data_IF_560311017988
#
_entry.id   IF_560311017988
#
_cell.length_a   1.000
_cell.length_b   1.000
_cell.length_c   1.000
_cell.angle_alpha   90.00
_cell.angle_beta   90.00
_cell.angle_gamma   90.00
#
_symmetry.space_group_name_H-M   'P 1'
#
loop_
_entity.id
_entity.type
_entity.pdbx_description
1 polymer ?
#
# COMPACT_ATOMS: atom_id res chain seq x y z
N UNK A 1 0.21 2.46 -22.34
CA UNK A 1 0.28 2.03 -21.18
C UNK A 1 0.26 1.19 -20.92
N UNK A 2 0.49 0.82 -19.38
CA UNK A 2 0.84 -0.87 -19.18
C UNK A 2 -0.78 -1.38 -18.00
N UNK A 3 -1.08 -2.15 -18.57
CA UNK A 3 -2.38 -3.22 -18.13
C UNK A 3 -2.10 -3.02 -16.48
N UNK A 4 -3.18 -2.70 -16.31
CA UNK A 4 -3.28 -2.49 -14.36
C UNK A 4 -3.61 -3.86 -14.17
N UNK A 5 -3.03 -4.37 -12.83
CA UNK A 5 -3.63 -5.46 -12.38
C UNK A 5 -4.37 -5.54 -11.23
N UNK A 6 -5.42 -6.26 -10.55
CA UNK A 6 -6.28 -5.91 -9.05
C UNK A 6 -6.14 -6.98 -8.74
N UNK A 7 -5.88 -7.36 -7.46
CA UNK A 7 -6.01 -7.90 -6.30
C UNK A 7 -6.84 -7.56 -5.24
N UNK A 8 -7.34 -9.00 -4.63
CA UNK A 8 -8.27 -8.69 -3.27
C UNK A 8 -7.31 -10.01 -2.77
N UNK A 9 -6.97 -10.04 -1.03
CA UNK A 9 -6.71 -11.01 -0.91
C UNK A 9 -6.73 -10.47 1.06
N UNK A 10 -7.57 -12.18 1.85
CA UNK A 10 -7.80 -12.55 2.84
C UNK A 10 -6.57 -12.54 3.88
N UNK A 11 -7.20 -11.52 4.99
CA UNK A 11 -6.28 -10.86 6.40
C UNK A 11 -7.37 -11.67 7.57
N UNK A 12 -6.63 -12.26 8.00
CA UNK A 12 -7.39 -13.02 9.58
C UNK A 12 -7.53 -11.71 10.52
N UNK A 13 -8.36 -10.92 10.96
CA UNK A 13 -8.30 -10.20 11.92
C UNK A 13 -9.06 -10.88 13.21
N UNK A 14 -9.24 -12.09 13.60
CA UNK A 14 -9.68 -12.72 14.91
C UNK A 14 -9.08 -12.13 16.01
N UNK A 15 -8.05 -11.95 15.98
CA UNK A 15 -6.99 -11.88 16.65
C UNK A 15 -6.87 -10.46 17.56
N UNK A 16 -7.43 -9.14 16.43
CA UNK A 16 -7.68 -7.66 16.75
C UNK A 16 -8.64 -7.31 16.94
N UNK A 17 -10.24 -7.72 15.94
CA UNK A 17 -10.97 -7.32 16.81
C UNK A 17 -11.94 -8.20 17.57
N UNK A 18 -12.31 -7.84 18.43
CA UNK A 18 -12.89 -8.62 19.50
C UNK A 18 -14.63 -8.41 19.06
N UNK A 19 -15.04 -7.68 17.79
CA UNK A 19 -16.39 -8.20 17.87
C UNK A 19 -16.21 -7.73 15.93
N UNK A 20 -16.30 -8.13 15.50
CA UNK A 20 -16.43 -8.20 13.71
C UNK A 20 -15.91 -9.41 13.00
N UNK A 21 -15.90 -9.49 12.04
CA UNK A 21 -15.69 -10.32 11.16
C UNK A 21 -14.16 -11.45 11.14
N UNK A 22 -14.25 -12.48 11.28
CA UNK A 22 -12.89 -13.02 11.61
C UNK A 22 -11.95 -12.51 10.39
N UNK A 23 -12.27 -12.20 9.26
CA UNK A 23 -11.21 -12.05 8.51
C UNK A 23 -11.63 -10.55 7.32
N UNK A 24 -10.43 -9.72 7.01
CA UNK A 24 -11.03 -8.72 6.37
C UNK A 24 -10.16 -8.75 4.90
N UNK A 25 -10.43 -8.22 3.94
CA UNK A 25 -9.70 -7.94 2.46
C UNK A 25 -8.92 -6.80 2.15
N UNK A 26 -7.44 -6.87 1.85
CA UNK A 26 -7.09 -5.76 1.11
C UNK A 26 -7.03 -5.81 -0.49
N UNK A 27 -7.34 -5.12 -0.75
CA UNK A 27 -7.54 -4.44 -2.20
C UNK A 27 -6.18 -3.90 -2.57
N UNK A 28 -5.88 -3.90 -4.02
CA UNK A 28 -5.12 -3.46 -5.08
C UNK A 28 -4.70 -3.67 -6.32
N UNK A 29 -4.12 -2.16 -6.69
CA UNK A 29 -4.08 -2.26 -8.02
C UNK A 29 -2.21 -2.19 -8.25
N UNK A 30 -2.31 -3.06 -9.34
CA UNK A 30 -0.34 -3.03 -9.71
C UNK A 30 -0.09 -3.24 -10.96
N UNK A 31 0.83 -2.37 -11.57
CA UNK A 31 1.77 -2.53 -12.77
C UNK A 31 2.68 -3.33 -12.57
N UNK A 32 3.29 -4.31 -13.74
CA UNK A 32 4.40 -4.96 -13.70
C UNK A 32 5.29 -4.48 -15.22
N UNK A 33 6.80 -4.10 -14.99
CA UNK A 33 7.43 -3.54 -16.32
C UNK A 33 7.40 -4.42 -17.55
N UNK A 34 7.38 -3.89 -18.36
CA UNK A 34 6.84 -3.92 -19.60
C UNK A 34 7.87 -5.22 -20.53
N UNK A 35 9.73 -4.55 -19.67
CA UNK A 35 10.85 -4.59 -20.48
C UNK A 35 11.49 -5.87 -19.27
N UNK A 36 10.59 -6.92 -18.63
CA UNK A 36 11.35 -7.73 -18.16
C UNK A 36 11.66 -9.17 -19.33
N UNK A 37 12.40 -9.51 -18.82
CA UNK A 37 12.44 -11.04 -19.16
C UNK A 37 11.58 -12.26 -18.88
N UNK A 38 11.38 -13.03 -19.63
CA UNK A 38 10.25 -13.73 -19.29
C UNK A 38 11.12 -14.88 -18.02
N UNK A 39 10.16 -14.67 -17.21
CA UNK A 39 10.27 -15.20 -15.68
C UNK A 39 11.49 -14.42 -14.66
N UNK A 40 11.80 -13.05 -15.44
CA UNK A 40 12.57 -12.32 -14.26
C UNK A 40 11.65 -12.08 -13.30
N UNK A 41 11.98 -12.13 -11.80
CA UNK A 41 11.63 -11.24 -10.76
C UNK A 41 11.94 -9.78 -10.38
N UNK A 42 11.31 -9.22 -10.43
CA UNK A 42 11.54 -7.59 -9.92
C UNK A 42 10.97 -7.11 -8.52
N UNK A 43 11.40 -6.12 -8.16
CA UNK A 43 11.60 -5.55 -6.59
C UNK A 43 10.62 -4.79 -7.02
N UNK A 44 9.50 -4.12 -5.91
CA UNK A 44 8.05 -3.75 -5.68
C UNK A 44 8.72 -2.44 -4.64
N UNK A 45 7.85 -1.16 -5.69
CA UNK A 45 7.33 -0.10 -4.73
C UNK A 45 6.45 -0.01 -4.62
N UNK A 46 5.72 0.48 -3.33
CA UNK A 46 4.17 0.33 -2.97
C UNK A 46 3.77 1.51 -2.15
N UNK A 47 2.35 2.47 -2.38
CA UNK A 47 1.98 3.08 -1.62
C UNK A 47 1.10 2.95 -1.20
N UNK A 48 0.77 2.63 0.11
CA UNK A 48 -0.28 2.19 1.14
C UNK A 48 -1.12 3.61 1.78
N UNK A 49 -2.26 3.44 1.55
CA UNK A 49 -3.08 4.75 1.53
C UNK A 49 -4.55 4.32 1.92
N UNK A 50 -5.42 5.52 2.26
CA UNK A 50 -6.98 5.52 1.76
C UNK A 50 -7.42 6.33 1.41
N UNK A 51 -6.77 6.91 0.17
CA UNK A 51 -7.10 7.87 -1.19
C UNK A 51 -6.96 7.43 -2.57
N UNK A 52 -7.09 5.95 -2.64
CA UNK A 52 -7.10 5.82 -4.27
C UNK A 52 -8.96 5.51 -4.08
N UNK A 53 -8.97 5.91 -5.18
CA UNK A 53 -10.34 6.05 -5.68
C UNK A 53 -10.36 5.22 -7.32
N UNK A 54 -10.99 3.94 -7.13
CA UNK A 54 -11.50 3.13 -8.29
C UNK A 54 -12.46 2.58 -8.70
N UNK A 55 -12.67 3.21 -9.52
CA UNK A 55 -13.51 2.98 -10.45
C UNK A 55 -14.61 4.15 -10.44
N UNK A 56 -14.71 4.92 -10.05
CA UNK A 56 -16.00 6.01 -9.87
C UNK A 56 -16.12 6.91 -11.09
N UNK A 57 -16.99 7.05 -11.08
CA UNK A 57 -17.84 7.18 -12.71
C UNK A 57 -17.14 8.80 -12.50
N UNK A 58 -16.85 9.53 -13.62
CA UNK A 58 -15.76 10.68 -13.53
C UNK A 58 -14.94 11.19 -12.87
N UNK A 59 -14.19 9.99 -11.94
CA UNK A 59 -13.01 10.42 -11.76
C UNK A 59 -12.24 10.05 -12.74
N UNK A 60 -11.45 10.57 -13.27
CA UNK A 60 -9.91 10.20 -14.22
C UNK A 60 -9.19 9.24 -13.88
N UNK A 61 -10.00 8.75 -12.85
CA UNK A 61 -9.10 7.31 -12.12
C UNK A 61 -9.54 6.04 -12.62
N UNK A 62 -9.29 5.30 -13.71
CA UNK A 62 -8.62 4.28 -14.27
C UNK A 62 -7.13 3.81 -14.06
N UNK A 63 -6.27 3.54 -13.81
CA UNK A 63 -5.20 3.41 -13.70
C UNK A 63 -4.39 4.54 -14.11
N UNK A 64 -5.01 5.59 -14.79
CA UNK A 64 -4.42 7.21 -14.61
C UNK A 64 -4.61 8.26 -13.56
N UNK A 65 -5.18 7.15 -12.45
CA UNK A 65 -5.75 8.13 -11.23
C UNK A 65 -4.90 7.38 -10.31
N UNK A 66 -4.36 6.75 -10.44
CA UNK A 66 -3.11 6.20 -9.43
C UNK A 66 -2.16 7.53 -9.60
N UNK A 67 -2.38 7.55 -10.47
CA UNK A 67 -1.45 8.88 -10.28
C UNK A 67 -1.90 10.53 -10.62
N UNK A 68 -3.80 10.46 -10.30
CA UNK A 68 -4.20 11.83 -10.18
C UNK A 68 -3.79 12.17 -8.48
N UNK A 69 -3.29 12.02 -7.76
CA UNK A 69 -2.90 12.11 -6.65
C UNK A 69 -1.10 12.37 -6.67
N UNK A 70 -0.81 12.58 -7.73
CA UNK A 70 0.75 13.51 -8.38
C UNK A 70 1.45 12.34 -7.62
N UNK A 71 1.22 11.01 -6.87
CA UNK A 71 2.42 10.57 -5.98
C UNK A 71 2.53 9.25 -6.93
N UNK A 72 1.67 8.76 -7.47
CA UNK A 72 2.04 7.40 -8.14
C UNK A 72 2.51 7.42 -9.43
N UNK A 73 2.68 8.82 -10.14
CA UNK A 73 2.87 9.67 -11.11
C UNK A 73 4.55 9.12 -11.45
N UNK A 74 4.68 9.95 -10.56
CA UNK A 74 6.42 9.64 -9.91
C UNK A 74 7.02 8.36 -10.13
N UNK A 75 6.27 7.66 -9.28
CA UNK A 75 7.06 5.81 -9.53
C UNK A 75 6.53 5.40 -10.76
N UNK A 76 5.05 5.80 -11.38
CA UNK A 76 4.97 5.02 -12.56
C UNK A 76 5.72 5.17 -13.61
N UNK A 77 6.22 6.83 -13.97
CA UNK A 77 7.31 7.19 -15.00
C UNK A 77 8.83 6.77 -14.78
N UNK A 78 8.85 7.17 -13.08
CA UNK A 78 10.53 6.94 -13.33
C UNK A 78 10.86 5.47 -12.80
N UNK A 79 10.33 4.88 -12.20
CA UNK A 79 9.93 3.42 -11.71
C UNK A 79 10.28 2.24 -12.74
N UNK A 80 9.15 2.36 -13.02
CA UNK A 80 8.34 0.99 -13.78
C UNK A 80 9.66 0.67 -15.08
N UNK A 81 9.91 2.20 -15.68
CA UNK A 81 10.58 1.65 -17.07
C UNK A 81 12.05 1.61 -16.37
N UNK A 82 12.46 1.55 -15.59
CA UNK A 82 13.43 0.49 -14.93
C UNK A 82 13.39 -0.45 -14.17
N UNK A 83 12.46 -1.32 -13.71
CA UNK A 83 12.30 -2.88 -13.94
C UNK A 83 11.72 -2.98 -12.57
N UNK A 84 11.21 -1.87 -11.98
CA UNK A 84 10.31 -2.03 -10.48
C UNK A 84 9.18 -2.48 -10.93
N UNK A 85 8.07 -3.66 -9.80
CA UNK A 85 6.74 -3.51 -10.16
C UNK A 85 6.60 -2.10 -9.24
N UNK A 86 5.00 -1.44 -9.32
CA UNK A 86 4.25 -0.31 -8.71
C UNK A 86 2.88 -0.96 -8.05
N UNK A 87 2.80 -1.19 -7.12
CA UNK A 87 1.64 -1.57 -6.31
C UNK A 87 1.24 0.05 -5.49
N UNK A 88 -0.38 -0.13 -5.79
CA UNK A 88 -1.15 0.81 -4.91
C UNK A 88 -2.31 -0.13 -3.82
N UNK A 89 -2.24 0.06 -2.39
CA UNK A 89 -2.37 -0.74 -1.75
C UNK A 89 -3.93 -0.07 -0.92
N UNK A 90 -5.09 -0.18 -0.76
CA UNK A 90 -5.98 0.20 0.09
C UNK A 90 -5.98 -0.06 1.60
N UNK A 91 -5.82 1.02 2.78
CA UNK A 91 -5.80 0.18 3.91
C UNK A 91 -7.37 -0.23 4.06
N UNK A 92 -7.58 -0.92 5.24
CA UNK A 92 -9.03 -1.43 5.78
C UNK A 92 -10.15 -0.49 5.80
N UNK A 93 -11.27 -0.91 5.35
CA UNK A 93 -12.37 0.07 5.27
C UNK A 93 -12.40 1.76 4.48
N UNK A 94 -11.50 1.10 3.12
CA UNK A 94 -11.10 2.22 2.17
C UNK A 94 -11.70 1.46 0.91
N UNK A 95 -11.56 2.16 -0.01
CA UNK A 95 -12.16 1.57 -1.34
C UNK A 95 -12.64 -0.16 -1.62
N UNK A 96 -12.09 -0.58 -2.36
CA UNK A 96 -12.63 -2.47 -1.99
C UNK A 96 -11.84 -3.10 -1.31
N UNK A 97 -11.12 -2.62 -0.09
CA UNK A 97 -10.51 -3.46 0.87
C UNK A 97 -12.10 -3.08 1.81
N UNK A 98 -12.30 -4.14 2.83
CA UNK A 98 -13.13 -4.62 3.66
C UNK A 98 -12.69 -4.13 5.05
N UNK A 99 -13.03 -4.62 6.13
CA UNK A 99 -13.17 -4.41 7.25
C UNK A 99 -13.20 -2.91 7.98
N UNK A 100 -12.47 -2.87 8.98
CA UNK A 100 -12.99 -1.22 9.82
C UNK A 100 -11.12 -0.73 9.32
N UNK A 101 -11.70 0.68 8.72
CA UNK A 101 -10.79 2.30 9.27
C UNK A 101 -10.47 2.85 10.54
N UNK A 102 -9.21 1.65 11.19
CA UNK A 102 -9.47 2.13 12.34
C UNK A 102 -7.79 3.12 13.00
N UNK A 103 -7.64 3.81 11.59
CA UNK A 103 -6.80 5.13 12.08
C UNK A 103 -5.78 4.91 12.73
N UNK A 104 -4.17 4.17 12.03
CA UNK A 104 -3.52 3.82 12.49
C UNK A 104 -3.68 2.72 13.88
N UNK A 105 -4.72 2.29 14.03
CA UNK A 105 -4.95 1.03 14.74
C UNK A 105 -4.04 0.07 14.34
N UNK A 106 -4.59 -1.14 15.36
CA UNK A 106 -3.99 -2.42 15.12
C UNK A 106 -4.18 -3.30 13.72
N UNK A 107 -5.52 -2.62 13.27
CA UNK A 107 -5.98 -3.82 12.03
C UNK A 107 -5.47 -2.91 11.10
N UNK A 108 -5.55 -1.26 11.35
CA UNK A 108 -4.44 -0.81 10.08
C UNK A 108 -2.73 -1.43 9.61
N UNK A 109 -2.29 -1.49 11.12
CA UNK A 109 -0.69 -2.00 10.87
C UNK A 109 -1.20 -3.14 10.48
N UNK A 110 -2.17 -4.62 10.86
CA UNK A 110 -2.09 -5.88 10.20
C UNK A 110 -2.19 -5.45 9.04
N UNK A 111 -2.91 -5.08 7.96
CA UNK A 111 -3.52 -4.51 6.75
C UNK A 111 -2.20 -4.39 6.23
N UNK A 112 -1.31 -3.54 6.46
CA UNK A 112 -0.05 -2.74 5.86
C UNK A 112 1.33 -4.10 6.02
N UNK A 113 1.37 -4.63 6.91
CA UNK A 113 2.08 -5.80 7.14
C UNK A 113 1.68 -6.64 6.33
N UNK A 114 0.38 -7.31 6.20
CA UNK A 114 -0.12 -8.35 5.21
C UNK A 114 0.46 -8.07 3.43
N UNK A 115 -0.16 -6.71 3.29
CA UNK A 115 -0.23 -6.10 1.82
C UNK A 115 1.70 -6.71 1.81
N UNK A 116 2.86 -5.92 2.62
CA UNK A 116 4.32 -6.33 2.47
C UNK A 116 4.32 -7.76 2.00
N UNK A 117 3.29 -8.57 3.23
CA UNK A 117 4.22 -10.06 2.57
C UNK A 117 3.62 -10.66 1.34
N UNK A 118 2.23 -10.01 1.09
CA UNK A 118 1.73 -10.60 -0.17
C UNK A 118 2.42 -9.74 -1.38
N UNK A 119 2.68 -8.80 -1.50
CA UNK A 119 4.04 -8.34 -2.21
C UNK A 119 5.33 -8.84 -2.20
N UNK A 120 5.60 -8.95 -1.69
CA UNK A 120 6.76 -10.15 -1.32
C UNK A 120 6.56 -11.39 -1.84
N UNK A 121 5.96 -11.79 -1.62
CA UNK A 121 5.67 -13.61 -2.20
C UNK A 121 5.04 -13.82 -3.47
N UNK A 122 4.64 -13.10 -3.92
CA UNK A 122 4.28 -13.23 -5.54
C UNK A 122 5.58 -13.66 -6.16
N UNK A 123 5.03 -14.45 -7.42
CA UNK A 123 5.77 -15.58 -8.27
C UNK A 123 6.46 -14.14 -9.10
N UNK A 124 6.22 -13.10 -9.83
CA UNK A 124 6.65 -12.34 -10.38
C UNK A 124 7.43 -11.05 -9.12
N UNK A 125 7.58 -11.52 -7.67
CA UNK A 125 8.84 -10.43 -7.35
C UNK A 125 9.63 -10.99 -6.62
N UNK A 126 10.54 -9.93 -6.59
CA UNK A 126 12.10 -10.76 -5.89
C UNK A 126 12.10 -11.06 -4.70
N UNK A 127 11.52 -10.79 -3.67
CA UNK A 127 11.03 -10.60 -2.42
C UNK A 127 11.66 -9.30 -1.85
N UNK A 128 11.93 -8.67 -2.66
CA UNK A 128 12.56 -6.94 -2.38
C UNK A 128 11.01 -6.00 -2.34
N UNK A 129 10.78 -5.35 -1.18
CA UNK A 129 9.38 -4.64 -1.20
C UNK A 129 10.05 -3.03 -0.70
N UNK A 130 9.89 -1.95 -0.89
CA UNK A 130 10.34 -0.50 -0.96
C UNK A 130 8.93 0.49 -0.77
N UNK A 131 8.57 0.98 0.40
CA UNK A 131 7.40 1.43 0.36
C UNK A 131 7.59 3.38 0.26
N UNK A 132 7.06 4.11 -0.63
CA UNK A 132 7.28 5.57 -0.36
C UNK A 132 5.71 6.39 -0.62
N UNK A 133 6.04 7.37 -0.24
CA UNK A 133 4.95 8.12 -0.32
C UNK A 133 4.64 9.13 0.99
N UNK A 134 3.86 10.04 0.80
CA UNK A 134 3.96 11.34 1.85
C UNK A 134 2.29 11.90 2.70
N UNK A 135 2.68 12.47 3.84
CA UNK A 135 1.64 12.65 4.85
C UNK A 135 0.94 11.31 5.31
N UNK A 136 -0.31 10.91 4.95
CA UNK A 136 -0.42 9.68 5.33
C UNK A 136 0.38 8.60 5.17
N UNK A 137 1.01 8.35 3.78
CA UNK A 137 1.35 7.64 2.76
C UNK A 137 2.54 6.99 3.53
N UNK A 138 3.05 7.97 4.43
CA UNK A 138 4.65 8.35 5.37
C UNK A 138 3.92 8.22 6.40
N UNK A 139 3.15 8.15 6.85
CA UNK A 139 2.55 7.51 8.74
C UNK A 139 2.61 5.94 8.20
N UNK A 140 2.04 5.33 7.32
CA UNK A 140 1.63 3.61 6.91
C UNK A 140 3.31 2.97 6.80
N UNK A 141 3.79 3.91 6.54
CA UNK A 141 5.52 3.39 6.73
C UNK A 141 6.28 3.39 7.69
N UNK A 142 6.15 4.07 8.62
CA UNK A 142 6.99 3.51 10.06
C UNK A 142 5.91 3.14 10.54
N UNK A 143 4.63 2.63 10.28
CA UNK A 143 4.20 1.32 10.82
C UNK A 143 4.73 -0.41 10.45
N UNK A 144 4.64 -0.10 8.91
CA UNK A 144 5.15 -0.85 8.24
C UNK A 144 6.74 -1.62 8.88
N UNK A 145 7.22 -0.14 9.30
CA UNK A 145 8.62 -0.74 10.23
C UNK A 145 8.66 -0.57 10.87
N UNK A 146 7.77 -0.35 11.98
CA UNK A 146 7.72 -0.52 13.63
C UNK A 146 7.31 -2.35 13.90
N UNK A 147 6.08 -2.99 12.77
CA UNK A 147 5.89 -4.26 12.60
C UNK A 147 6.79 -5.35 12.19
N UNK A 148 7.78 -4.57 11.41
CA UNK A 148 8.74 -5.27 10.35
C UNK A 148 8.13 -6.24 9.31
N UNK A 149 9.31 -6.60 8.49
CA UNK A 149 8.90 -7.82 6.96
C UNK A 149 10.13 -8.19 7.03
N UNK A 150 10.47 -9.15 6.86
CA UNK A 150 11.63 -9.81 6.01
C UNK A 150 11.26 -9.58 4.58
N UNK A 151 10.51 -9.08 3.62
CA UNK A 151 10.52 -8.42 2.69
C UNK A 151 10.40 -7.12 2.49
N UNK A 152 10.24 -5.96 3.43
CA UNK A 152 10.45 -4.55 3.57
C UNK A 152 11.75 -4.45 3.98
N UNK A 153 12.30 -3.81 2.83
CA UNK A 153 13.92 -3.15 2.95
C UNK A 153 14.38 -1.92 2.63
N UNK A 154 13.48 -1.02 2.65
CA UNK A 154 13.32 0.73 2.69
C UNK A 154 12.18 0.88 2.61
N UNK A 155 11.80 2.38 3.46
CA UNK A 155 11.10 2.95 3.50
C UNK A 155 11.49 4.77 3.11
N UNK A 156 10.58 5.21 2.41
CA UNK A 156 10.69 6.66 1.57
C UNK A 156 9.88 7.77 2.73
N UNK A 157 9.71 7.83 3.73
CA UNK A 157 8.67 8.37 4.53
C UNK A 157 8.92 10.19 4.20
N UNK A 158 7.90 10.82 3.16
CA UNK A 158 7.70 12.10 3.12
C UNK A 158 7.17 12.80 3.69
N UNK A 159 7.08 13.56 4.82
CA UNK A 159 6.48 14.06 6.19
C UNK A 159 5.36 13.48 6.92
N UNK A 160 5.53 11.54 6.79
CA UNK A 160 4.87 11.26 7.52
C UNK A 160 5.09 11.31 9.21
N UNK A 161 4.20 11.34 9.62
CA UNK A 161 4.48 11.24 11.70
C UNK A 161 4.54 9.48 11.68
N UNK A 162 4.96 9.71 12.76
CA UNK A 162 5.45 8.73 13.61
C UNK A 162 4.53 8.29 14.91
N UNK A 163 4.14 9.47 15.23
CA UNK A 163 2.85 9.37 16.40
C UNK A 163 2.05 10.95 15.95
N UNK A 164 0.55 10.47 16.19
CA UNK A 164 -0.50 10.67 15.78
C UNK A 164 -1.03 11.92 17.15
N UNK A 165 -0.97 11.56 18.22
CA UNK A 165 -0.92 12.21 19.34
C UNK A 165 -0.20 13.84 19.53
N UNK A 166 1.26 13.53 19.68
CA UNK A 166 1.81 14.53 19.63
C UNK A 166 1.66 15.75 18.53
N UNK A 167 1.15 15.06 17.08
CA UNK A 167 0.92 16.03 16.10
C UNK A 167 -0.38 16.75 16.51
N UNK A 168 -1.13 15.92 16.78
CA UNK A 168 -2.94 16.74 17.53
C UNK A 168 -2.60 17.42 18.08
N UNK A 169 -2.31 16.91 19.54
CA UNK A 169 -2.51 17.50 20.58
C UNK A 169 -0.89 18.14 21.44
N UNK A 170 -0.71 19.12 20.54
CA UNK A 170 0.31 19.69 21.70
C UNK A 170 0.47 19.95 22.63
N UNK A 171 0.69 19.31 24.00
CA UNK A 171 0.83 19.23 25.03
C UNK A 171 -0.27 19.94 26.11
N UNK A 172 -1.55 18.71 25.20
CA UNK A 172 -2.68 19.12 25.40
C UNK A 172 -3.78 19.96 25.31
N UNK A 173 -3.25 20.65 24.23
CA UNK A 173 -4.31 22.00 23.86
C UNK A 173 -4.54 21.19 22.47
#
# INVERSE_FOLDING_TARGET
PLEVQEATFEVDTSDILETGPPTSNVHLSYWLPSNTEDGEKVPVIAVISPYFSYGQPGSESGATNVVGAGRGEFIYDNYIPHGYAFAQVSVFGTEESSGCFDYRGAGEGLGIHSAVEWLGQQNWSNGNVGLYGKSYEGATQWEAAAIGSEHLKTIVPISGTTALHPLLYKNGS
#
